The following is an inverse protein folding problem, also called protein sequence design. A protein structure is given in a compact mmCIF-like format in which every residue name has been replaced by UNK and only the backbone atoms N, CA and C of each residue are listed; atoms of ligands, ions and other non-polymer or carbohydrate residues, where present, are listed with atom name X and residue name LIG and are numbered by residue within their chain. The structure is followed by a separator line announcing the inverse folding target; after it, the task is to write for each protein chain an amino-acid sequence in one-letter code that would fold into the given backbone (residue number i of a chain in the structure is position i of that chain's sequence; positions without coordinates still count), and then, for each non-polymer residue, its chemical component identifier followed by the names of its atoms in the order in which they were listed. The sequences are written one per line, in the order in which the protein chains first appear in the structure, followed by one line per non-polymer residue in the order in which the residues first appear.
data_IF_894501976352
#
_entry.id   IF_894501976352
#
_cell.length_a   1.000
_cell.length_b   1.000
_cell.length_c   1.000
_cell.angle_alpha   90.00
_cell.angle_beta   90.00
_cell.angle_gamma   90.00
#
_symmetry.space_group_name_H-M   'P 1'
#
loop_
_entity.id
_entity.type
_entity.pdbx_description
1 polymer ?
#
# COMPACT_ATOMS: atom_id res chain seq x y z
N UNK A 1 67.02 -22.50 9.11
CA UNK A 1 66.41 -20.36 9.34
C UNK A 1 65.07 -20.44 8.50
N UNK A 2 64.43 -20.13 8.81
CA UNK A 2 62.38 -19.94 8.26
C UNK A 2 62.64 -18.41 8.42
N UNK A 3 62.54 -17.98 7.23
CA UNK A 3 62.61 -16.35 6.82
C UNK A 3 61.53 -15.62 7.76
N UNK A 4 61.83 -14.63 8.05
CA UNK A 4 61.23 -14.12 9.04
C UNK A 4 60.39 -13.17 7.81
N UNK A 5 60.33 -12.95 6.82
CA UNK A 5 59.91 -12.01 5.35
C UNK A 5 58.48 -12.84 5.29
N UNK A 6 57.94 -14.24 5.64
CA UNK A 6 56.93 -14.95 5.07
C UNK A 6 55.53 -14.51 6.10
N UNK A 7 56.17 -13.66 8.13
CA UNK A 7 55.10 -13.69 8.82
C UNK A 7 54.49 -12.12 8.21
N UNK A 8 55.43 -11.04 8.16
CA UNK A 8 55.00 -9.96 7.21
C UNK A 8 54.07 -9.52 6.23
N UNK A 9 53.76 -10.34 5.61
CA UNK A 9 53.13 -10.59 4.45
C UNK A 9 51.56 -11.03 4.93
N UNK A 10 51.85 -12.29 5.59
CA UNK A 10 50.33 -12.83 6.26
C UNK A 10 49.48 -11.57 7.35
N UNK A 11 50.46 -11.07 8.31
CA UNK A 11 50.18 -10.26 9.57
C UNK A 11 49.23 -8.71 8.45
N UNK A 12 49.76 -8.16 7.23
CA UNK A 12 49.36 -7.43 6.46
C UNK A 12 48.18 -7.40 5.62
N UNK A 13 47.98 -8.73 5.40
CA UNK A 13 46.78 -9.39 4.63
C UNK A 13 45.35 -9.64 5.77
N UNK A 14 45.63 -9.33 7.32
CA UNK A 14 44.74 -9.50 8.47
C UNK A 14 44.22 -7.97 8.64
N UNK A 15 45.24 -7.34 8.08
CA UNK A 15 45.01 -5.86 8.52
C UNK A 15 44.54 -4.90 8.02
N UNK A 16 43.93 -5.48 6.84
CA UNK A 16 42.73 -5.00 5.82
C UNK A 16 41.43 -4.67 6.46
N UNK A 17 41.34 -3.59 6.73
CA UNK A 17 39.60 -3.09 7.53
C UNK A 17 38.68 -3.35 6.24
N UNK A 18 38.66 -4.69 5.98
CA UNK A 18 37.19 -4.74 5.49
C UNK A 18 35.88 -4.53 6.25
N UNK A 19 35.60 -2.86 6.34
CA UNK A 19 34.54 -2.35 6.40
C UNK A 19 33.65 -2.89 5.74
N UNK A 20 32.93 -4.28 5.97
CA UNK A 20 32.13 -5.20 5.59
C UNK A 20 30.72 -4.27 5.75
N UNK A 21 30.18 -3.61 5.10
CA UNK A 21 28.87 -2.74 5.54
C UNK A 21 28.28 -3.54 5.72
N UNK A 22 27.15 -3.61 6.82
CA UNK A 22 26.46 -4.87 7.11
C UNK A 22 25.40 -4.96 6.02
N UNK A 23 24.99 -6.13 5.75
CA UNK A 23 24.36 -6.34 4.75
C UNK A 23 22.71 -6.33 4.55
N UNK A 24 22.46 -5.58 6.01
CA UNK A 24 21.24 -5.00 6.66
C UNK A 24 21.25 -3.49 7.45
N UNK A 25 22.36 -2.70 7.03
CA UNK A 25 22.50 -1.23 7.65
C UNK A 25 22.09 -0.36 6.88
N UNK A 26 21.44 0.94 7.55
CA UNK A 26 20.79 1.86 6.68
C UNK A 26 21.88 2.79 5.63
N UNK A 27 21.65 3.08 4.02
CA UNK A 27 22.46 3.77 3.74
C UNK A 27 22.34 5.19 4.24
N UNK A 28 21.61 5.50 4.94
CA UNK A 28 21.38 7.01 5.68
C UNK A 28 22.67 7.71 6.23
N UNK A 29 22.80 8.57 6.18
CA UNK A 29 23.97 9.05 6.91
C UNK A 29 25.30 9.07 5.76
N UNK A 30 25.46 7.88 4.82
CA UNK A 30 26.84 7.55 4.06
C UNK A 30 26.94 9.11 3.56
N UNK A 31 28.25 8.70 3.23
CA UNK A 31 28.99 10.07 2.32
C UNK A 31 28.78 9.23 0.95
N UNK A 32 28.98 10.03 -0.44
CA UNK A 32 28.16 9.76 -1.45
C UNK A 32 29.91 8.90 -2.15
N UNK A 33 30.34 8.79 -1.37
CA UNK A 33 31.93 8.34 -1.76
C UNK A 33 31.21 6.56 -1.42
N UNK A 34 30.61 6.41 -0.05
CA UNK A 34 30.44 5.27 0.79
C UNK A 34 29.18 4.96 -0.38
N UNK A 35 28.28 5.47 -0.61
CA UNK A 35 26.94 4.94 -1.04
C UNK A 35 27.22 4.33 -2.62
N UNK A 36 28.57 5.05 -3.31
CA UNK A 36 28.85 4.91 -4.68
C UNK A 36 29.33 3.68 -4.54
N UNK A 37 29.75 3.14 -3.29
CA UNK A 37 30.87 1.70 -3.20
C UNK A 37 29.75 0.82 -2.48
N UNK A 38 28.34 0.65 -1.81
CA UNK A 38 27.44 0.00 -1.01
C UNK A 38 26.55 -0.55 -1.85
N UNK A 39 26.14 0.56 -3.05
CA UNK A 39 24.73 0.80 -3.85
C UNK A 39 25.37 -0.32 -4.72
N UNK A 40 26.53 -0.32 -5.45
CA UNK A 40 26.51 -1.60 -6.44
C UNK A 40 26.99 -3.56 -5.26
N UNK A 41 26.93 -3.60 -4.52
CA UNK A 41 26.94 -4.50 -3.86
C UNK A 41 25.71 -4.94 -3.29
N UNK A 42 24.43 -3.80 -3.24
CA UNK A 42 23.31 -4.84 -3.07
C UNK A 42 22.55 -5.78 -4.41
N UNK A 43 22.01 -6.78 -4.60
CA UNK A 43 22.00 -7.32 -4.90
C UNK A 43 20.56 -6.17 -5.84
N UNK A 44 20.71 -5.91 -7.19
CA UNK A 44 19.85 -5.06 -7.89
C UNK A 44 18.69 -6.21 -8.41
N UNK A 45 17.53 -6.11 -8.04
CA UNK A 45 16.16 -6.40 -8.59
C UNK A 45 16.00 -5.57 -9.85
N UNK A 46 16.16 -5.80 -11.20
CA UNK A 46 15.37 -5.17 -12.09
C UNK A 46 13.82 -5.33 -11.85
N UNK A 47 12.75 -3.47 -11.37
CA UNK A 47 11.45 -4.21 -11.60
C UNK A 47 11.20 -4.90 -13.10
N UNK A 48 10.44 -6.17 -12.89
CA UNK A 48 9.96 -7.11 -14.28
C UNK A 48 8.96 -5.96 -14.83
N UNK A 49 8.50 -6.06 -15.93
CA UNK A 49 7.63 -5.04 -16.42
C UNK A 49 5.88 -5.63 -15.43
N UNK A 50 5.40 -4.52 -15.24
CA UNK A 50 3.58 -4.89 -14.31
C UNK A 50 3.06 -5.94 -15.42
N UNK A 51 2.30 -7.20 -14.59
CA UNK A 51 1.71 -8.30 -15.55
C UNK A 51 -0.01 -7.24 -15.88
N UNK A 52 0.11 -7.73 -17.53
CA UNK A 52 -1.17 -7.46 -17.95
C UNK A 52 -2.48 -7.83 -17.74
N UNK A 53 -3.29 -7.57 -18.16
CA UNK A 53 -5.17 -7.84 -18.05
C UNK A 53 -4.75 -9.71 -17.70
N UNK A 54 -5.70 -10.00 -16.61
CA UNK A 54 -6.29 -11.51 -17.12
C UNK A 54 -6.60 -11.92 -18.05
N UNK A 55 -5.99 -12.86 -18.54
CA UNK A 55 -6.63 -13.23 -20.00
C UNK A 55 -8.19 -13.83 -20.11
N UNK A 56 -8.58 -14.53 -18.67
CA UNK A 56 -9.82 -15.26 -17.85
C UNK A 56 -10.28 -14.48 -17.38
N UNK A 57 -11.14 -13.21 -16.83
CA UNK A 57 -11.56 -12.44 -15.97
C UNK A 57 -13.18 -12.52 -15.44
N UNK A 58 -13.18 -14.26 -15.70
CA UNK A 58 -14.55 -14.76 -15.16
C UNK A 58 -14.73 -14.71 -13.54
N UNK A 59 -15.55 -15.76 -13.01
CA UNK A 59 -15.65 -15.45 -11.36
C UNK A 59 -14.93 -17.11 -11.47
N UNK A 60 -14.28 -17.59 -11.05
CA UNK A 60 -13.46 -19.37 -9.96
C UNK A 60 -13.37 -19.06 -8.57
N UNK A 61 -13.05 -20.08 -8.16
CA UNK A 61 -12.61 -20.73 -7.02
C UNK A 61 -11.64 -19.75 -6.81
N UNK A 62 -11.70 -19.25 -5.51
CA UNK A 62 -9.95 -18.92 -5.27
C UNK A 62 -9.45 -19.37 -3.94
N UNK A 63 -10.44 -19.52 -2.84
CA UNK A 63 -10.23 -20.76 -1.67
C UNK A 63 -10.35 -21.78 -1.86
N UNK A 64 -9.02 -22.38 -3.17
CA UNK A 64 -9.00 -23.52 -3.71
C UNK A 64 -7.95 -24.97 -2.76
N UNK A 65 -7.68 -25.61 -3.13
CA UNK A 65 -6.16 -26.46 -2.80
C UNK A 65 -4.91 -25.96 -2.78
N UNK A 66 -4.79 -25.15 -3.45
CA UNK A 66 -3.24 -24.49 -4.55
C UNK A 66 -3.57 -23.62 -3.16
N UNK A 67 -4.22 -22.63 -3.00
CA UNK A 67 -4.56 -21.79 -1.99
C UNK A 67 -5.36 -21.54 -0.82
N UNK A 68 -4.87 -22.91 0.19
CA UNK A 68 -5.46 -22.25 1.84
C UNK A 68 -5.04 -21.37 2.39
N UNK A 69 -6.06 -21.06 3.45
CA UNK A 69 -5.67 -20.18 4.28
C UNK A 69 -4.64 -20.77 5.54
N UNK A 70 -3.62 -20.13 6.26
CA UNK A 70 -2.84 -20.33 7.02
C UNK A 70 -2.88 -19.27 8.19
N UNK A 71 -2.85 -20.04 9.37
CA UNK A 71 -2.24 -18.64 10.50
C UNK A 71 -1.02 -18.44 10.42
N UNK A 72 -0.68 -17.11 11.36
CA UNK A 72 0.77 -16.02 10.67
C UNK A 72 1.93 -17.48 11.56
N UNK A 73 2.99 -17.28 10.94
CA UNK A 73 4.36 -17.61 11.29
C UNK A 73 5.26 -16.87 12.00
N UNK A 74 5.73 -16.78 12.54
CA UNK A 74 6.89 -16.07 13.33
C UNK A 74 7.91 -15.37 12.32
N UNK A 75 7.51 -13.89 12.54
CA UNK A 75 8.26 -12.85 11.23
C UNK A 75 7.08 -12.69 10.03
N UNK A 76 6.22 -13.28 9.83
CA UNK A 76 5.23 -13.06 8.53
C UNK A 76 4.85 -11.63 9.07
N UNK A 77 4.67 -10.99 8.40
CA UNK A 77 3.93 -9.35 7.80
C UNK A 77 2.74 -9.10 7.73
N UNK A 78 1.35 -8.38 8.16
CA UNK A 78 0.47 -7.89 7.61
C UNK A 78 0.57 -6.45 8.13
N UNK A 79 -0.57 -5.60 7.43
CA UNK A 79 -0.92 -4.33 7.89
C UNK A 79 -2.16 -3.76 7.82
N UNK A 80 -2.85 -2.37 6.93
CA UNK A 80 -3.90 -1.77 7.03
C UNK A 80 -5.19 -2.75 5.44
N UNK A 81 -4.36 -2.90 5.23
CA UNK A 81 -4.72 -3.89 3.90
C UNK A 81 -5.94 -4.91 4.17
N UNK A 82 -6.86 -5.09 3.82
CA UNK A 82 -7.06 -6.87 4.67
C UNK A 82 -7.11 -7.41 3.12
N UNK A 83 -7.44 -6.89 2.08
CA UNK A 83 -7.18 -7.48 0.93
C UNK A 83 -5.52 -8.47 0.78
N UNK A 84 -4.49 -7.72 1.00
CA UNK A 84 -3.53 -7.76 0.67
C UNK A 84 -2.94 -8.90 1.78
N UNK A 85 -3.35 -8.62 3.01
CA UNK A 85 -3.29 -9.21 4.35
C UNK A 85 -4.10 -10.77 3.83
N UNK A 86 -5.37 -10.86 3.35
CA UNK A 86 -5.82 -12.40 2.96
C UNK A 86 -5.51 -12.81 1.93
N UNK A 87 -4.74 -12.47 0.79
CA UNK A 87 -4.01 -13.01 -0.18
C UNK A 87 -2.70 -13.38 0.27
N UNK A 88 -2.17 -12.79 1.00
CA UNK A 88 -0.85 -13.27 1.99
C UNK A 88 -1.32 -14.56 2.81
N UNK A 89 -2.31 -14.49 3.62
CA UNK A 89 -2.90 -15.51 4.18
C UNK A 89 -3.04 -16.93 3.69
N UNK A 90 -3.61 -16.90 2.39
CA UNK A 90 -4.00 -17.62 1.27
C UNK A 90 -2.74 -18.08 0.38
N UNK A 91 -1.50 -17.72 0.35
CA UNK A 91 -0.71 -17.80 -0.52
C UNK A 91 -0.43 -17.07 -1.77
N UNK A 92 -1.47 -16.41 -1.70
CA UNK A 92 -1.70 -15.53 -3.43
C UNK A 92 -0.46 -14.73 -3.54
N UNK A 93 -0.11 -14.19 -2.32
CA UNK A 93 1.38 -13.56 -2.11
C UNK A 93 2.37 -14.29 -1.35
N UNK A 94 3.76 -14.25 -1.04
CA UNK A 94 4.46 -14.86 -0.33
C UNK A 94 3.36 -14.21 1.48
N UNK A 95 3.74 -15.67 1.98
CA UNK A 95 2.91 -15.51 3.39
C UNK A 95 3.44 -14.42 4.27
N UNK A 96 5.29 -14.40 4.23
CA UNK A 96 5.49 -13.23 4.93
C UNK A 96 5.43 -11.99 5.06
N UNK A 97 4.62 -11.66 4.02
CA UNK A 97 3.93 -10.13 3.66
C UNK A 97 4.64 -9.43 3.04
N UNK A 98 6.10 -9.95 2.42
CA UNK A 98 7.33 -8.90 1.48
C UNK A 98 6.83 -9.71 0.00
N UNK A 99 6.29 -8.05 -0.84
CA UNK A 99 6.30 -8.98 -2.33
C UNK A 99 6.75 -7.80 -3.01
N UNK A 100 7.06 -8.08 -4.19
CA UNK A 100 7.22 -7.06 -5.46
C UNK A 100 6.12 -7.00 -5.90
N UNK A 101 5.71 -5.67 -7.02
CA UNK A 101 4.88 -4.98 -7.71
C UNK A 101 4.56 -5.77 -8.75
N UNK A 102 4.86 -6.38 -9.19
CA UNK A 102 4.26 -8.12 -9.84
C UNK A 102 3.60 -9.12 -9.58
N UNK A 103 3.96 -8.99 -8.12
CA UNK A 103 3.24 -10.45 -7.46
C UNK A 103 2.17 -9.61 -6.95
N UNK A 104 2.24 -8.53 -6.32
CA UNK A 104 0.99 -8.03 -5.69
C UNK A 104 -0.05 -7.38 -7.12
N UNK A 105 -0.02 -7.10 -7.89
CA UNK A 105 -0.95 -6.86 -9.55
C UNK A 105 -1.23 -8.01 -9.61
N UNK A 106 -0.59 -9.29 -10.10
CA UNK A 106 -0.59 -10.72 -9.89
C UNK A 106 -1.41 -11.01 -9.30
N UNK A 107 -1.30 -11.27 -7.91
CA UNK A 107 -2.58 -11.35 -6.81
C UNK A 107 -3.65 -10.76 -6.51
N UNK A 108 -3.58 -9.37 -6.53
CA UNK A 108 -5.48 -8.53 -6.26
C UNK A 108 -6.07 -8.99 -7.82
N UNK A 109 -5.40 -9.09 -8.66
CA UNK A 109 -6.23 -9.65 -9.92
C UNK A 109 -6.50 -11.11 -9.97
N UNK A 110 -5.79 -12.16 -9.41
CA UNK A 110 -6.31 -13.67 -9.75
C UNK A 110 -7.17 -13.93 -8.66
N UNK A 111 -6.96 -13.43 -7.29
CA UNK A 111 -7.55 -13.67 -6.05
C UNK A 111 -8.06 -12.80 -5.69
N UNK A 112 -8.58 -11.47 -6.56
CA UNK A 112 -9.91 -11.02 -6.39
C UNK A 112 -10.50 -10.43 -7.46
N UNK A 113 -10.12 -10.27 -9.12
CA UNK A 113 -10.20 -9.59 -9.54
C UNK A 113 -10.37 -8.32 -10.36
N UNK A 114 -9.26 -7.57 -9.22
CA UNK A 114 -9.15 -5.85 -9.24
C UNK A 114 -8.97 -5.82 -11.12
N UNK A 115 -9.47 -4.80 -11.18
CA UNK A 115 -9.24 -4.12 -12.50
C UNK A 115 -7.53 -4.08 -13.06
N UNK A 116 -6.71 -4.08 -13.76
CA UNK A 116 -5.43 -3.83 -14.08
C UNK A 116 -5.00 -2.79 -13.95
N UNK A 117 -5.79 -1.76 -14.30
CA UNK A 117 -5.09 -0.44 -14.03
C UNK A 117 -4.86 0.33 -12.86
N UNK A 118 -6.18 -0.24 -12.29
CA UNK A 118 -6.20 0.01 -10.68
C UNK A 118 -5.33 -0.81 -9.98
N UNK A 119 -5.00 -2.18 -10.07
CA UNK A 119 -4.35 -2.92 -9.44
C UNK A 119 -2.74 -2.21 -9.90
N UNK A 120 -2.48 -1.83 -11.24
CA UNK A 120 -0.77 -1.17 -11.30
C UNK A 120 -0.82 0.03 -10.79
N UNK A 121 -1.77 1.30 -10.69
CA UNK A 121 -2.06 2.40 -10.24
C UNK A 121 -1.82 2.62 -8.61
N UNK A 122 -2.60 1.48 -8.28
CA UNK A 122 -2.29 1.30 -6.34
C UNK A 122 -1.37 0.78 -6.09
N UNK A 123 -0.86 -0.14 -6.45
CA UNK A 123 0.56 -0.93 -6.04
C UNK A 123 1.78 0.03 -6.32
N UNK A 124 2.35 0.61 -7.49
CA UNK A 124 3.19 1.72 -7.91
C UNK A 124 3.12 2.73 -7.31
N UNK A 125 2.05 3.30 -6.84
CA UNK A 125 2.03 4.55 -5.58
C UNK A 125 2.03 4.35 -4.43
N UNK A 126 2.09 2.59 -4.03
CA UNK A 126 2.37 2.45 -2.14
C UNK A 126 3.85 2.15 -2.83
N UNK A 127 4.58 1.41 -3.95
CA UNK A 127 5.71 0.96 -3.56
C UNK A 127 6.71 2.16 -3.73
N UNK A 128 6.06 3.39 -4.36
CA UNK A 128 7.13 4.25 -4.84
C UNK A 128 7.25 5.11 -3.46
N UNK A 129 6.63 4.97 -2.50
CA UNK A 129 6.44 5.83 -1.30
C UNK A 129 6.99 4.96 -0.09
N UNK A 130 7.08 3.40 0.03
CA UNK A 130 6.85 2.57 0.99
C UNK A 130 7.96 1.54 0.58
N UNK A 131 7.88 1.60 -0.80
CA UNK A 131 8.63 0.35 -0.60
C UNK A 131 10.02 0.53 -0.87
N UNK A 132 11.01 -0.75 -1.06
CA UNK A 132 12.48 -0.49 -1.44
C UNK A 132 12.28 -0.82 -3.18
N UNK A 133 12.82 0.70 -3.85
CA UNK A 133 13.26 0.65 -4.94
C UNK A 133 13.86 0.08 -6.05
N UNK A 134 15.37 -0.33 -5.37
CA UNK A 134 16.54 -0.64 -5.73
C UNK A 134 16.60 -2.02 -5.54
N UNK A 135 15.44 -2.76 -4.39
CA UNK A 135 15.22 -4.20 -4.29
C UNK A 135 14.02 -5.28 -4.65
N UNK A 136 13.31 -4.17 -5.43
CA UNK A 136 12.03 -3.99 -5.56
C UNK A 136 10.96 -5.14 -5.03
N UNK A 137 11.09 -4.56 -3.42
CA UNK A 137 10.06 -5.43 -2.30
C UNK A 137 9.59 -4.12 -1.46
N UNK A 138 8.09 -4.49 -1.25
CA UNK A 138 7.24 -3.89 -0.47
C UNK A 138 7.37 -5.04 0.65
N UNK A 139 6.77 -4.27 1.78
CA UNK A 139 6.05 -5.00 3.15
C UNK A 139 5.02 -4.37 3.11
N UNK A 140 3.77 -5.44 2.92
CA UNK A 140 2.18 -5.16 3.33
C UNK A 140 1.98 -4.57 4.65
N UNK A 141 2.93 -4.69 5.72
CA UNK A 141 2.57 -4.01 6.72
C UNK A 141 3.86 -3.29 6.85
N UNK A 142 4.47 -3.36 8.60
CA UNK A 142 5.07 -2.45 9.14
C UNK A 142 6.87 -2.14 8.27
N UNK A 143 8.01 -1.55 8.83
CA UNK A 143 8.85 -1.75 8.71
C UNK A 143 9.83 -3.01 8.41
N UNK A 144 10.78 -3.24 7.97
CA UNK A 144 11.49 -4.52 7.80
C UNK A 144 12.62 -4.66 7.30
N UNK A 145 13.85 -5.31 7.80
CA UNK A 145 14.95 -5.40 7.20
C UNK A 145 14.70 -6.44 5.60
N UNK A 146 13.97 -7.69 5.84
CA UNK A 146 13.47 -7.70 5.06
C UNK A 146 12.97 -7.59 3.37
N UNK A 147 12.76 -6.09 3.28
CA UNK A 147 13.28 -5.57 1.50
C UNK A 147 14.47 -4.87 1.50
N UNK A 148 15.20 -5.12 1.72
CA UNK A 148 16.79 -4.67 2.22
C UNK A 148 17.18 -3.46 2.18
N UNK A 149 18.44 -3.33 1.94
CA UNK A 149 19.05 -1.68 2.86
C UNK A 149 18.29 -0.83 2.29
N UNK A 150 18.11 0.56 3.31
CA UNK A 150 17.19 1.80 2.82
C UNK A 150 18.27 2.76 2.27
N UNK A 151 17.27 3.27 1.12
CA UNK A 151 17.76 4.48 0.51
C UNK A 151 18.32 5.73 1.22
N UNK A 152 18.93 6.63 0.89
CA UNK A 152 19.28 7.71 2.01
C UNK A 152 17.93 8.55 2.25
N UNK A 153 18.03 8.94 3.44
CA UNK A 153 17.03 9.71 3.95
C UNK A 153 16.44 10.89 2.70
N UNK A 154 15.64 11.75 3.04
CA UNK A 154 13.96 11.46 3.56
C UNK A 154 13.74 10.47 3.40
N UNK A 155 13.70 9.34 2.07
CA UNK A 155 13.34 8.15 1.52
C UNK A 155 12.75 7.36 3.59
N UNK A 156 11.43 6.71 3.07
CA UNK A 156 11.28 5.84 4.41
C UNK A 156 11.60 4.33 4.18
N UNK A 157 10.79 4.21 3.27
CA UNK A 157 10.80 2.35 2.95
C UNK A 157 10.27 1.62 4.10
N UNK A 158 8.88 2.43 4.25
CA UNK A 158 8.67 1.78 6.11
C UNK A 158 7.41 0.49 5.25
N UNK A 159 7.68 0.62 4.33
CA UNK A 159 6.32 -0.22 3.95
C UNK A 159 4.47 -0.12 4.63
N UNK A 160 3.37 -0.51 4.26
CA UNK A 160 2.42 -0.14 4.12
C UNK A 160 1.50 0.61 5.77
N UNK A 161 2.34 0.21 6.56
CA UNK A 161 1.76 0.83 8.22
C UNK A 161 2.17 2.45 8.01
N UNK A 162 2.80 3.08 6.54
CA UNK A 162 3.74 4.10 7.18
C UNK A 162 2.41 5.46 7.01
N UNK A 163 2.28 5.75 8.15
CA UNK A 163 1.29 7.12 7.85
C UNK A 163 1.63 8.67 7.08
N UNK A 164 0.50 8.62 6.19
CA UNK A 164 0.10 10.10 5.71
C UNK A 164 1.03 10.14 3.84
N UNK A 165 1.77 8.64 3.79
CA UNK A 165 1.79 8.47 2.56
C UNK A 165 1.10 7.98 1.46
N UNK A 166 0.27 7.05 1.69
CA UNK A 166 -0.70 5.89 1.63
C UNK A 166 -1.62 5.27 2.73
N UNK A 167 -0.86 4.63 3.66
CA UNK A 167 -2.07 4.92 4.78
C UNK A 167 -2.26 6.11 5.45
N UNK A 168 -3.92 6.15 6.06
CA UNK A 168 -3.83 7.27 6.61
C UNK A 168 -5.17 7.48 7.59
N UNK A 169 -5.53 8.78 8.20
CA UNK A 169 -6.62 8.74 8.71
C UNK A 169 -8.36 8.19 8.63
N UNK A 170 -9.28 8.16 9.60
CA UNK A 170 -10.47 7.69 9.21
C UNK A 170 -10.53 6.24 8.23
N UNK A 171 -9.67 5.38 8.65
CA UNK A 171 -10.16 3.58 8.13
C UNK A 171 -11.13 3.25 8.76
N UNK A 172 -11.89 2.49 8.28
CA UNK A 172 -13.06 1.61 8.28
C UNK A 172 -12.85 0.80 9.93
N UNK A 173 -11.95 0.20 9.78
CA UNK A 173 -11.38 -0.97 10.96
C UNK A 173 -9.85 -0.54 11.49
N UNK A 174 -9.50 0.10 11.58
CA UNK A 174 -8.00 0.34 11.74
C UNK A 174 -7.63 1.37 12.54
N UNK A 175 -7.42 1.99 13.60
CA UNK A 175 -7.41 3.57 13.81
C UNK A 175 -6.76 4.44 13.36
N UNK A 176 -6.31 5.38 13.75
CA UNK A 176 -6.06 6.93 12.90
C UNK A 176 -4.78 6.68 14.01
N UNK A 177 -3.64 7.09 13.18
CA UNK A 177 -1.96 6.94 13.42
C UNK A 177 -1.68 7.87 14.61
N UNK A 178 -2.14 8.95 15.08
CA UNK A 178 -2.35 9.44 16.40
C UNK A 178 -2.84 8.76 17.16
N UNK A 179 -3.59 7.64 17.55
CA UNK A 179 -4.03 7.03 18.73
C UNK A 179 -2.78 5.68 19.06
N UNK A 180 -1.89 5.45 18.09
CA UNK A 180 -0.53 4.73 18.53
C UNK A 180 -0.89 3.46 17.56
N UNK A 181 -1.77 2.76 16.81
CA UNK A 181 -2.05 1.72 15.58
C UNK A 181 -2.79 1.68 14.94
N UNK A 182 -2.43 2.15 13.64
CA UNK A 182 -3.14 2.31 12.26
C UNK A 182 -3.51 1.47 11.21
N UNK A 183 -2.85 -0.31 11.81
CA UNK A 183 -2.95 -1.31 11.12
C UNK A 183 -3.21 -2.73 11.86
N UNK A 184 -3.43 -2.27 12.97
CA UNK A 184 -3.90 -3.36 13.48
C UNK A 184 -5.89 -3.68 13.24
N UNK A 185 -6.12 -4.76 13.35
CA UNK A 185 -8.11 -4.68 13.36
C UNK A 185 -8.03 -4.16 15.05
N UNK A 186 -9.44 -3.47 14.35
CA UNK A 186 -10.07 -3.00 15.40
C UNK A 186 -11.54 -2.97 16.02
N UNK A 187 -11.75 -4.20 17.15
CA UNK A 187 -12.82 -4.44 17.34
C UNK A 187 -13.95 -3.38 17.36
N UNK A 188 -13.60 -2.32 18.08
CA UNK A 188 -14.30 -1.15 18.41
C UNK A 188 -14.88 -0.74 16.72
N UNK A 189 -14.16 -0.30 16.14
CA UNK A 189 -14.39 0.05 15.02
C UNK A 189 -15.33 -0.60 13.98
N UNK A 190 -15.10 -2.43 14.27
CA UNK A 190 -16.14 -3.45 13.58
C UNK A 190 -17.32 -3.36 13.95
N UNK A 191 -17.54 -3.47 15.33
CA UNK A 191 -18.76 -3.21 16.18
C UNK A 191 -19.72 -2.27 15.02
N UNK A 192 -18.77 -1.33 15.29
CA UNK A 192 -19.61 0.24 14.58
C UNK A 192 -19.86 -0.05 13.06
N UNK A 193 -18.63 -0.65 12.46
CA UNK A 193 -18.77 -1.09 11.40
C UNK A 193 -20.69 -1.93 10.87
N UNK A 194 -20.17 -3.16 11.98
CA UNK A 194 -21.77 -3.94 11.95
C UNK A 194 -23.12 -3.08 12.30
N UNK A 195 -23.17 -2.33 13.35
CA UNK A 195 -24.34 -1.39 14.02
C UNK A 195 -24.48 -0.62 12.28
N UNK A 196 -23.92 0.38 11.69
CA UNK A 196 -24.31 0.81 10.51
C UNK A 196 -24.47 -0.10 9.15
N UNK A 197 -24.26 -1.59 9.20
CA UNK A 197 -24.76 -2.65 8.64
C UNK A 197 -26.08 -2.73 8.91
N UNK A 198 -25.97 -2.79 10.08
CA UNK A 198 -27.81 -3.03 10.20
C UNK A 198 -28.65 -2.26 10.44
N UNK A 199 -27.91 -0.86 10.14
CA UNK A 199 -28.86 0.46 10.42
C UNK A 199 -29.10 0.94 9.34
N UNK A 200 -28.50 0.54 8.16
CA UNK A 200 -28.91 1.06 6.71
C UNK A 200 -28.49 -0.01 5.61
N UNK A 201 -28.73 -0.66 6.19
CA UNK A 201 -28.46 -2.31 5.25
C UNK A 201 -28.46 -3.45 5.41
N UNK A 202 -30.18 -3.39 5.98
CA UNK A 202 -30.36 -4.61 6.67
C UNK A 202 -29.71 -5.67 7.07
N UNK A 203 -28.48 -5.26 7.47
CA UNK A 203 -27.62 -6.67 8.43
C UNK A 203 -26.78 -7.07 7.71
N UNK A 204 -26.35 -6.31 6.42
CA UNK A 204 -25.29 -6.16 5.16
C UNK A 204 -24.68 -5.18 5.07
N UNK A 205 -23.26 -5.35 4.43
CA UNK A 205 -22.36 -3.56 4.00
C UNK A 205 -22.87 -3.83 2.30
N UNK A 206 -23.33 -2.76 2.35
CA UNK A 206 -23.70 -2.22 0.64
C UNK A 206 -22.71 -0.52 0.54
N UNK A 207 -22.73 0.14 -0.87
CA UNK A 207 -22.48 1.26 -0.91
C UNK A 207 -23.56 2.06 0.42
N UNK A 208 -24.76 2.27 0.16
CA UNK A 208 -25.49 3.19 1.12
C UNK A 208 -24.48 3.02 2.61
N UNK A 209 -24.70 1.57 3.17
CA UNK A 209 -23.83 1.96 4.30
C UNK A 209 -22.11 2.26 4.62
N UNK A 210 -22.00 2.11 2.96
CA UNK A 210 -20.03 2.73 2.80
C UNK A 210 -20.51 4.39 2.97
N UNK A 211 -21.39 4.62 2.24
CA UNK A 211 -21.62 5.86 2.51
C UNK A 211 -21.72 6.60 3.68
N UNK A 212 -22.76 6.11 4.63
CA UNK A 212 -23.08 6.59 6.37
C UNK A 212 -21.48 6.08 6.98
N UNK A 213 -21.01 5.25 6.47
CA UNK A 213 -20.21 4.93 7.64
C UNK A 213 -18.99 5.81 7.67
N UNK A 214 -18.71 6.11 6.09
CA UNK A 214 -17.18 6.98 5.92
C UNK A 214 -17.77 8.40 6.33
N UNK A 215 -18.48 8.88 6.37
CA UNK A 215 -18.55 9.83 7.07
C UNK A 215 -18.64 10.10 8.34
N UNK A 216 -19.18 8.70 9.29
CA UNK A 216 -18.95 8.59 10.87
C UNK A 216 -17.54 8.37 11.25
N UNK A 217 -16.57 8.26 10.20
CA UNK A 217 -15.32 7.97 10.41
C UNK A 217 -14.73 9.15 10.39
N UNK A 218 -15.21 9.73 9.24
CA UNK A 218 -14.43 11.20 8.86
C UNK A 218 -14.87 12.46 10.35
N UNK A 219 -16.07 12.17 10.80
CA UNK A 219 -16.58 13.13 12.09
C UNK A 219 -16.08 12.64 13.25
N UNK A 220 -15.87 11.51 13.41
CA UNK A 220 -15.13 11.25 14.48
C UNK A 220 -13.36 11.81 14.64
N UNK A 221 -12.80 11.89 13.24
CA UNK A 221 -11.78 11.77 12.71
C UNK A 221 -11.65 13.04 13.65
N UNK A 222 -12.21 14.00 12.81
CA UNK A 222 -12.59 15.59 13.34
C UNK A 222 -13.09 15.61 14.67
N UNK A 223 -13.36 14.58 15.23
CA UNK A 223 -13.73 15.19 16.96
C UNK A 223 -12.72 14.60 18.09
N UNK A 224 -11.86 14.25 17.53
CA UNK A 224 -10.72 13.36 18.45
C UNK A 224 -9.52 13.06 18.02
N UNK A 225 -8.99 13.32 17.03
CA UNK A 225 -8.01 13.40 16.14
C UNK A 225 -7.53 14.60 16.11
N UNK A 226 -6.34 15.69 16.81
CA UNK A 226 -6.48 16.97 16.59
C UNK A 226 -5.42 17.08 15.27
N UNK A 227 -4.41 15.88 14.88
CA UNK A 227 -3.91 15.87 14.04
C UNK A 227 -4.16 15.23 12.28
N UNK A 228 -6.01 15.08 12.55
CA UNK A 228 -6.19 15.07 11.23
C UNK A 228 -6.22 15.24 9.91
N UNK A 229 -5.70 14.28 9.38
CA UNK A 229 -5.38 14.60 7.80
C UNK A 229 -6.26 13.89 6.63
N UNK A 230 -7.54 14.19 5.85
CA UNK A 230 -8.15 13.79 5.12
C UNK A 230 -7.80 15.11 3.51
N UNK A 231 -6.50 14.97 3.11
CA UNK A 231 -6.03 15.29 1.59
C UNK A 231 -5.70 14.29 1.15
N UNK A 232 -5.41 14.64 -0.55
CA UNK A 232 -4.79 13.72 -1.26
C UNK A 232 -3.44 13.09 -0.65
N UNK A 233 -2.84 11.88 -1.06
CA UNK A 233 -3.73 11.18 -1.70
C UNK A 233 -4.49 10.35 -0.80
N UNK A 234 -4.67 10.49 0.66
CA UNK A 234 -5.98 9.79 1.23
C UNK A 234 -7.32 10.14 1.08
N UNK A 235 -7.52 11.27 0.87
CA UNK A 235 -8.89 11.31 0.68
C UNK A 235 -9.45 10.68 -0.69
N UNK A 236 -8.81 10.63 -1.68
CA UNK A 236 -9.45 9.36 -2.49
C UNK A 236 -9.19 8.09 -2.30
N UNK A 237 -8.21 7.52 -1.85
CA UNK A 237 -8.29 6.35 -1.19
C UNK A 237 -9.15 5.73 -0.40
N UNK A 238 -9.47 6.34 0.92
CA UNK A 238 -10.04 6.32 1.73
C UNK A 238 -11.73 6.28 1.09
N UNK A 239 -12.14 7.01 0.48
CA UNK A 239 -13.68 6.93 -0.36
C UNK A 239 -13.67 5.55 -1.17
N UNK A 240 -12.78 4.87 -2.31
CA UNK A 240 -12.39 3.35 -2.65
C UNK A 240 -12.31 2.57 -2.25
N UNK A 241 -11.79 2.05 -0.91
CA UNK A 241 -11.65 1.61 -0.07
C UNK A 241 -13.24 1.06 0.22
N UNK A 242 -14.07 2.09 0.55
CA UNK A 242 -15.14 1.81 0.93
C UNK A 242 -16.08 1.07 0.32
N UNK A 243 -15.84 1.08 -1.20
CA UNK A 243 -16.29 0.25 -2.01
C UNK A 243 -15.60 -1.18 -2.21
N UNK A 244 -14.56 -1.40 -1.75
CA UNK A 244 -13.90 -2.44 -1.78
C UNK A 244 -14.16 -4.10 -1.08
N UNK A 245 -14.78 -3.85 0.07
CA UNK A 245 -15.73 -5.13 0.32
C UNK A 245 -16.88 -5.25 -0.71
N UNK A 246 -17.77 -4.85 -1.37
CA UNK A 246 -18.61 -4.57 -1.70
C UNK A 246 -18.22 -5.56 -3.43
N UNK A 247 -17.03 -4.81 -3.81
CA UNK A 247 -16.43 -5.25 -4.97
C UNK A 247 -15.79 -6.50 -5.40
N UNK A 248 -15.21 -6.76 -4.05
CA UNK A 248 -13.82 -7.60 -3.75
C UNK A 248 -14.42 -8.87 -2.50
N UNK A 249 -15.26 -8.84 -1.79
CA UNK A 249 -15.39 -9.52 -0.75
C UNK A 249 -17.15 -10.26 -1.01
N UNK A 250 -17.56 -10.19 -1.83
CA UNK A 250 -19.01 -10.81 -2.02
C UNK A 250 -18.81 -11.72 -3.03
N UNK A 251 -19.29 -12.83 -2.86
CA UNK A 251 -19.07 -14.04 -3.30
C UNK A 251 -19.59 -13.67 -5.06
N UNK A 252 -18.30 -14.21 -6.12
CA UNK A 252 -19.08 -13.56 -7.56
C UNK A 252 -19.87 -14.78 -8.12
N UNK A 253 -20.34 -15.24 -7.56
CA UNK A 253 -21.77 -15.65 -7.84
C UNK A 253 -23.05 -15.46 -7.37
N UNK A 254 -23.07 -14.70 -6.24
CA UNK A 254 -23.80 -13.45 -5.81
C UNK A 254 -24.73 -12.26 -5.86
N UNK A 255 -23.58 -11.43 -6.85
CA UNK A 255 -23.92 -10.42 -7.55
C UNK A 255 -25.00 -9.59 -7.43
N UNK A 256 -25.50 -9.39 -6.19
CA UNK A 256 -26.02 -8.48 -5.63
C UNK A 256 -25.50 -7.18 -4.45
N UNK A 257 -23.97 -6.90 -4.76
CA UNK A 257 -23.32 -5.98 -3.56
C UNK A 257 -24.12 -6.12 -2.42
N UNK A 258 -24.61 -7.26 -1.89
CA UNK A 258 -24.34 -7.26 -0.31
C UNK A 258 -23.38 -8.04 0.62
N UNK A 259 -22.94 -7.36 1.18
CA UNK A 259 -21.64 -8.13 1.97
C UNK A 259 -22.44 -8.78 3.43
N UNK A 260 -22.13 -10.12 3.73
CA UNK A 260 -22.45 -10.71 4.81
C UNK A 260 -21.45 -10.41 6.20
N UNK A 261 -22.16 -9.84 7.05
CA UNK A 261 -20.68 -9.67 8.06
C UNK A 261 -20.03 -10.45 8.70
N UNK A 262 -20.47 -11.85 8.87
CA UNK A 262 -19.69 -13.00 8.99
C UNK A 262 -18.46 -12.75 7.97
N UNK A 263 -18.79 -12.87 6.89
CA UNK A 263 -17.87 -13.18 6.05
C UNK A 263 -16.85 -11.81 6.11
N UNK A 264 -17.78 -10.56 6.60
CA UNK A 264 -16.58 -8.92 6.55
C UNK A 264 -15.78 -9.41 7.62
N UNK A 265 -16.09 -10.18 8.91
CA UNK A 265 -15.33 -10.06 9.72
C UNK A 265 -14.25 -11.35 9.05
N UNK A 266 -14.42 -12.11 8.23
CA UNK A 266 -13.47 -13.20 7.99
C UNK A 266 -12.18 -12.53 7.13
N UNK A 267 -12.79 -11.87 6.56
CA UNK A 267 -11.41 -10.61 5.58
C UNK A 267 -11.19 -9.93 6.51
N UNK A 268 -11.73 -8.74 7.45
CA UNK A 268 -11.22 -8.42 7.99
C UNK A 268 -10.38 -7.89 9.36
N UNK A 269 -10.65 -8.87 10.06
CA UNK A 269 -9.88 -9.87 11.16
C UNK A 269 -9.01 -11.10 10.88
N UNK A 270 -9.29 -12.25 10.28
CA UNK A 270 -9.05 -13.64 10.36
C UNK A 270 -8.49 -13.56 8.84
N UNK A 271 -8.51 -12.55 7.82
CA UNK A 271 -7.43 -12.42 6.48
C UNK A 271 -7.85 -13.92 5.75
N UNK A 272 -9.07 -14.02 5.71
CA UNK A 272 -9.43 -15.43 5.67
C UNK A 272 -11.02 -15.35 4.76
N UNK A 273 -10.59 -15.79 3.07
CA UNK A 273 -12.06 -16.31 2.59
C UNK A 273 -12.60 -17.07 3.10
N UNK A 274 -13.99 -17.10 2.96
CA UNK A 274 -15.08 -17.68 3.23
C UNK A 274 -14.96 -19.13 2.34
N UNK A 275 -15.53 -20.56 2.79
CA UNK A 275 -15.09 -21.65 2.48
C UNK A 275 -15.65 -21.84 1.21
N UNK A 276 -15.08 -22.42 -0.24
CA UNK A 276 -15.69 -22.16 -1.36
C UNK A 276 -16.19 -20.66 -2.20
N UNK A 277 -15.08 -20.20 -1.48
CA UNK A 277 -15.11 -18.05 -1.78
C UNK A 277 -15.18 -18.20 -3.78
N UNK A 278 -16.02 -17.41 -4.61
CA UNK A 278 -15.41 -17.40 -6.14
C UNK A 278 -14.84 -15.91 -6.06
N UNK A 279 -14.17 -15.54 -6.91
CA UNK A 279 -13.81 -13.92 -6.89
C UNK A 279 -14.96 -13.19 -7.49
N UNK A 280 -15.19 -12.15 -7.78
CA UNK A 280 -15.88 -10.91 -8.57
C UNK A 280 -15.65 -11.50 -10.21
N UNK A 281 -17.23 -11.77 -10.53
CA UNK A 281 -17.45 -12.11 -11.73
C UNK A 281 -16.90 -11.30 -13.26
N UNK A 282 -16.47 -10.18 -13.03
CA UNK A 282 -15.73 -9.67 -13.72
C UNK A 282 -14.90 -8.07 -13.43
N UNK A 283 -13.82 -8.11 -14.21
CA UNK A 283 -12.38 -7.24 -13.38
C UNK A 283 -13.72 -5.68 -12.93
N UNK A 284 -13.49 -5.68 -11.28
CA UNK A 284 -13.64 -4.78 -10.28
C UNK A 284 -12.72 -3.71 -9.94
N UNK A 285 -13.12 -2.28 -9.73
CA UNK A 285 -12.37 -1.37 -9.29
C UNK A 285 -12.71 -0.59 -8.15
N UNK A 286 -12.92 0.68 -7.85
CA UNK A 286 -13.74 1.55 -6.99
C UNK A 286 -14.70 1.69 -7.84
N UNK A 287 -15.77 0.69 -8.31
CA UNK A 287 -17.19 1.12 -8.65
C UNK A 287 -18.04 1.53 -7.50
N UNK A 288 -18.75 2.50 -7.53
CA UNK A 288 -19.69 2.82 -6.79
C UNK A 288 -18.70 4.06 -5.91
N UNK A 289 -17.93 4.62 -6.35
CA UNK A 289 -17.27 5.76 -5.41
C UNK A 289 -17.79 7.11 -5.31
N UNK A 290 -18.41 7.16 -6.37
CA UNK A 290 -19.45 8.10 -6.65
C UNK A 290 -20.76 7.94 -5.55
N UNK A 291 -21.46 7.33 -5.45
CA UNK A 291 -22.66 6.88 -4.78
C UNK A 291 -22.02 7.19 -3.35
N UNK A 292 -20.82 6.66 -2.87
CA UNK A 292 -20.60 7.08 -1.63
C UNK A 292 -20.10 8.29 -1.31
N UNK A 293 -19.49 9.29 -2.41
CA UNK A 293 -19.15 10.46 -2.01
C UNK A 293 -20.33 11.44 -2.15
N UNK A 294 -21.54 11.23 -2.85
CA UNK A 294 -22.26 12.38 -3.18
C UNK A 294 -22.98 11.65 -1.52
N UNK A 295 -23.70 10.86 -0.83
CA UNK A 295 -23.82 10.50 0.53
C UNK A 295 -24.06 11.56 1.31
N UNK A 296 -22.32 12.17 1.47
CA UNK A 296 -21.90 13.22 2.63
C UNK A 296 -20.74 14.12 1.77
N UNK A 297 -20.95 15.00 1.12
CA UNK A 297 -19.59 15.58 0.41
C UNK A 297 -19.13 16.32 1.23
N UNK A 298 -18.11 16.44 1.40
CA UNK A 298 -16.88 16.99 1.93
C UNK A 298 -16.00 17.61 1.25
N UNK A 299 -15.27 18.63 1.57
CA UNK A 299 -14.14 19.41 0.65
C UNK A 299 -12.43 18.55 1.32
N UNK A 300 -11.62 18.01 0.68
CA UNK A 300 -10.15 17.77 1.33
C UNK A 300 -10.12 19.02 2.32
N UNK A 301 -9.40 18.10 3.42
CA UNK A 301 -8.65 19.29 4.60
C UNK A 301 -7.98 18.19 5.86
N UNK A 302 -8.07 19.34 6.89
CA UNK A 302 -7.32 18.73 8.11
C UNK A 302 -7.68 19.65 9.05
N UNK A 303 -7.25 18.83 10.24
CA UNK A 303 -7.50 19.62 12.20
C UNK A 303 -6.47 20.64 11.74
N UNK A 304 -6.29 21.54 12.02
CA UNK A 304 -6.01 22.35 12.55
C UNK A 304 -5.93 23.06 13.92
N UNK A 305 -4.00 22.85 14.70
CA UNK A 305 -4.46 23.43 16.03
C UNK A 305 -5.93 22.88 17.63
N UNK A 306 -6.10 21.51 16.66
CA UNK A 306 -6.81 20.83 17.82
C UNK A 306 -7.60 20.01 16.68
N UNK A 307 -8.80 19.53 17.96
CA UNK A 307 -9.42 18.39 17.26
C UNK A 307 -11.23 19.99 17.55
N UNK A 308 -11.55 18.88 16.51
CA UNK A 308 -13.00 19.77 15.91
C UNK A 308 -13.10 21.52 15.20
N UNK A 309 -11.60 21.51 14.65
CA UNK A 309 -11.31 22.80 13.22
C UNK A 309 -10.79 21.90 12.04
N UNK A 310 -11.92 21.41 11.58
CA UNK A 310 -11.32 21.02 10.29
C UNK A 310 -11.77 22.23 9.11
N UNK A 311 -10.02 22.31 8.58
CA UNK A 311 -10.09 23.81 7.43
C UNK A 311 -9.63 22.90 6.23
N UNK A 312 -11.04 23.14 5.22
CA UNK A 312 -10.52 23.02 3.78
C UNK A 312 -9.81 23.43 3.50
N UNK A 313 -8.93 22.38 2.32
CA UNK A 313 -7.39 22.87 2.00
C UNK A 313 -7.60 22.58 0.40
N UNK A 314 -7.72 24.24 -0.18
CA UNK A 314 -7.62 24.13 -1.78
C UNK A 314 -6.75 23.97 -2.44
N UNK A 315 -5.60 23.54 -2.00
CA UNK A 315 -4.38 23.01 -2.56
C UNK A 315 -4.76 21.68 -3.24
N UNK A 316 -5.09 21.19 -2.03
CA UNK A 316 -5.43 19.31 -2.44
C UNK A 316 -6.48 19.42 -3.60
N UNK A 317 -6.18 17.99 -4.36
CA UNK A 317 -6.75 17.36 -5.61
C UNK A 317 -8.46 16.81 -4.80
N UNK A 318 -9.10 16.58 -5.13
CA UNK A 318 -10.64 16.03 -4.96
C UNK A 318 -10.57 15.34 -6.47
N UNK A 319 -12.15 15.08 -6.65
CA UNK A 319 -12.65 14.45 -7.24
C UNK A 319 -12.74 14.86 -9.11
N UNK A 320 -12.64 16.33 -8.62
CA UNK A 320 -12.54 16.62 -10.04
C UNK A 320 -11.53 17.25 -10.63
N UNK A 321 -10.72 16.91 -9.80
CA UNK A 321 -8.82 16.83 -10.04
C UNK A 321 -7.87 16.04 -10.09
N UNK A 322 -8.29 14.84 -10.81
CA UNK A 322 -7.59 13.81 -10.90
C UNK A 322 -6.19 14.00 -11.25
N UNK A 323 -6.01 14.96 -12.24
CA UNK A 323 -4.67 15.20 -12.74
C UNK A 323 -4.02 15.52 -11.78
N UNK A 324 -4.49 16.51 -10.59
CA UNK A 324 -3.50 17.14 -9.84
C UNK A 324 -3.19 16.29 -8.88
N UNK A 325 -4.24 15.51 -8.65
CA UNK A 325 -3.60 13.98 -7.69
C UNK A 325 -2.54 13.59 -7.89
N UNK A 326 -2.20 12.98 -9.38
CA UNK A 326 -0.70 12.30 -10.09
C UNK A 326 -0.11 13.65 -9.83
N UNK A 327 -0.18 14.76 -10.20
CA UNK A 327 0.85 16.16 -10.38
C UNK A 327 1.44 16.19 -8.67
N UNK A 328 0.90 16.10 -7.73
CA UNK A 328 0.76 16.69 -6.76
C UNK A 328 1.79 15.28 -6.03
N UNK A 329 1.48 14.17 -6.30
CA UNK A 329 1.91 12.71 -5.55
C UNK A 329 3.45 12.95 -6.42
N UNK A 330 3.60 13.10 -7.82
CA UNK A 330 4.99 13.47 -8.34
C UNK A 330 5.91 14.45 -8.42
N UNK A 331 5.30 15.56 -8.49
CA UNK A 331 6.05 16.65 -7.91
C UNK A 331 6.23 17.22 -6.67
N UNK A 332 5.76 16.69 -5.62
CA UNK A 332 5.78 17.30 -4.49
C UNK A 332 5.95 15.96 -3.45
N UNK A 333 5.18 14.93 -3.39
CA UNK A 333 5.81 13.78 -2.36
C UNK A 333 6.74 13.00 -3.01
N UNK A 334 7.03 12.31 -4.31
CA UNK A 334 7.87 11.49 -5.15
C UNK A 334 8.86 12.43 -4.78
N UNK A 335 9.22 13.81 -5.28
CA UNK A 335 10.45 14.41 -4.85
C UNK A 335 11.02 14.93 -3.44
N UNK A 336 9.54 15.11 -2.85
CA UNK A 336 9.86 15.29 -1.42
C UNK A 336 10.60 13.98 -0.61
N UNK A 337 10.77 12.86 -0.94
CA UNK A 337 10.81 11.56 -0.64
C UNK A 337 12.57 11.42 -1.42
N UNK A 338 12.54 11.49 -2.58
CA UNK A 338 13.86 11.50 -3.01
C UNK A 338 14.09 12.52 -4.01
N UNK A 339 14.38 14.20 -3.19
CA UNK A 339 15.40 14.94 -4.04
C UNK A 339 15.89 15.04 -4.82
N UNK A 340 17.37 14.07 -4.87
CA UNK A 340 18.30 14.09 -5.52
C UNK A 340 19.16 12.78 -5.71
N UNK A 341 18.30 11.88 -6.44
CA UNK A 341 18.84 10.47 -6.46
C UNK A 341 19.44 10.30 -7.48
N UNK A 342 20.89 9.66 -7.55
CA UNK A 342 21.30 9.20 -8.30
C UNK A 342 21.56 7.16 -8.96
N UNK A 343 22.66 7.26 -9.72
CA UNK A 343 22.79 5.59 -10.09
C UNK A 343 21.44 4.88 -10.63
N UNK A 344 21.58 3.70 -9.08
CA UNK A 344 20.82 2.79 -9.79
C UNK A 344 19.21 3.18 -9.05
N UNK A 345 19.60 4.12 -8.26
CA UNK A 345 18.28 4.63 -7.26
C UNK A 345 17.50 5.40 -8.50
N UNK A 346 17.96 6.65 -8.82
CA UNK A 346 17.52 7.38 -10.27
C UNK A 346 16.38 6.48 -11.40
N UNK A 347 17.26 5.53 -11.81
CA UNK A 347 17.07 4.42 -12.73
C UNK A 347 15.76 3.77 -12.66
N UNK A 348 15.63 3.18 -11.16
CA UNK A 348 14.09 2.58 -10.55
C UNK A 348 13.21 3.54 -10.49
N UNK A 349 13.73 5.05 -9.65
CA UNK A 349 12.34 5.65 -9.99
C UNK A 349 11.86 6.00 -11.03
N UNK A 350 12.62 6.15 -11.83
CA UNK A 350 11.64 6.38 -13.32
C UNK A 350 11.39 5.40 -13.75
N UNK A 351 11.71 4.00 -13.74
CA UNK A 351 11.54 2.87 -14.25
C UNK A 351 9.47 2.82 -13.17
N UNK A 352 9.62 2.65 -11.99
CA UNK A 352 8.42 2.74 -11.52
C UNK A 352 7.73 4.03 -11.99
N UNK A 353 7.88 5.38 -11.67
CA UNK A 353 7.08 6.64 -12.30
C UNK A 353 6.51 6.04 -13.53
N UNK A 354 7.41 5.38 -14.40
CA UNK A 354 6.68 5.23 -15.56
C UNK A 354 5.44 3.92 -15.67
N UNK A 355 5.67 3.18 -14.64
CA UNK A 355 4.29 1.94 -14.35
C UNK A 355 3.52 2.31 -13.95
N UNK A 356 3.97 4.04 -12.82
CA UNK A 356 2.55 4.33 -12.15
C UNK A 356 1.99 5.05 -12.91
N UNK A 357 2.51 5.82 -13.88
CA UNK A 357 1.08 6.58 -14.96
C UNK A 357 0.65 5.69 -15.85
N UNK A 358 1.71 4.39 -16.72
CA UNK A 358 0.73 3.97 -17.42
C UNK A 358 -0.79 3.46 -16.53
N UNK A 359 -0.62 3.00 -14.92
CA UNK A 359 -1.96 2.76 -14.89
C UNK A 359 -2.53 3.60 -14.34
N UNK A 360 -2.17 4.97 -14.18
CA UNK A 360 -3.32 6.64 -13.97
C UNK A 360 -4.48 6.53 -15.24
N UNK A 361 -3.65 6.20 -16.37
CA UNK A 361 -4.77 5.66 -17.64
C UNK A 361 -5.47 6.88 -18.00
N UNK A 362 -4.93 8.31 -17.40
CA UNK A 362 -5.61 9.55 -17.66
C UNK A 362 -4.92 10.57 -19.05
N UNK A 363 -5.73 10.40 -19.81
CA UNK A 363 -4.82 10.55 -21.38
C UNK A 363 -4.66 12.07 -21.34
N UNK A 364 -5.75 13.25 -20.78
CA UNK A 364 -5.49 14.62 -20.87
C UNK A 364 -4.22 14.97 -19.75
N UNK A 365 -3.89 14.02 -18.65
CA UNK A 365 -2.59 14.30 -17.87
C UNK A 365 -1.71 13.90 -18.37
N UNK A 366 -0.57 14.62 -18.48
CA UNK A 366 0.96 14.40 -19.24
C UNK A 366 1.70 13.70 -18.32
N UNK A 367 2.42 13.07 -19.04
CA UNK A 367 3.59 12.15 -17.99
C UNK A 367 4.76 13.48 -17.23
N UNK A 368 5.24 13.19 -16.24
CA UNK A 368 5.85 13.97 -15.23
C UNK A 368 7.27 13.19 -15.54
N UNK A 369 8.66 13.95 -15.38
CA UNK A 369 9.86 13.04 -15.21
C UNK A 369 11.08 14.24 -14.58
N UNK A 370 9.90 13.97 -12.83
CA UNK A 370 11.14 14.98 -11.96
C UNK A 370 12.54 14.58 -12.14
N UNK A 371 13.02 13.70 -13.09
CA UNK A 371 14.32 13.37 -12.48
C UNK A 371 14.63 13.23 -14.10
N UNK A 372 14.22 13.98 -15.01
CA UNK A 372 14.45 13.48 -16.35
C UNK A 372 14.32 12.43 -17.21
N UNK A 373 14.90 11.87 -18.53
CA UNK A 373 14.89 10.73 -19.22
C UNK A 373 15.53 9.95 -18.99
#
# INVERSE_FOLDING_TARGET
MVSFTNFIVLALALASPAVAFPAHGSLAGLSREELERVIPTLQLRQPGNPPGPLKSNGTKLVNDKQHPWKPLQNGDIRGPCPGLNTLASHGWLPRNGIASPAQIIDAVQEGFNMENSIARFVTYAAHLVDGNLVTDQLSIGGKTSKTGPDPPAPAIVGGLDTHAVFEGDASMTRGDFFFGDNHSFNETLFDEFVAFSNKFGAGKYNYTVAGEFRWQRIQESIATNPTFSFVAPRFFTAYAESTFPVNFFVDGRQGDGQLDLDVARGFFQDMRMPDDFHRASQPMGADGIDIIAAAHPIAPGRNVNGVNNYVPDPTSANFTTFCLLYQNFVNQTIRGLYPNPTGTLKKALNTNLGFFYDGFGDPECPQLFPYGH
#
